data_IF_023366122457
#
_entry.id   IF_023366122457
#
_cell.length_a   1.000
_cell.length_b   1.000
_cell.length_c   1.000
_cell.angle_alpha   90.00
_cell.angle_beta   90.00
_cell.angle_gamma   90.00
#
_symmetry.space_group_name_H-M   'P 1'
#
loop_
_entity.id
_entity.type
_entity.pdbx_description
1 polymer ?
#
# COMPACT_ATOMS: atom_id res chain seq x y z
N UNK A 1 -75.64 -15.34 26.28
CA UNK A 1 -75.00 -15.05 27.86
C UNK A 1 -73.40 -16.03 27.00
N UNK A 2 -72.25 -15.25 26.27
CA UNK A 2 -70.77 -15.58 26.57
C UNK A 2 -70.16 -16.11 26.07
N UNK A 3 -70.41 -16.32 24.60
CA UNK A 3 -68.69 -17.34 24.14
C UNK A 3 -69.24 -17.19 22.47
N UNK A 4 -68.19 -16.64 22.12
CA UNK A 4 -67.58 -16.29 20.67
C UNK A 4 -67.50 -15.09 20.37
N UNK A 5 -67.05 -13.99 20.70
CA UNK A 5 -66.53 -12.63 20.79
C UNK A 5 -64.23 -13.20 20.33
N UNK A 6 -64.47 -14.18 20.45
CA UNK A 6 -63.06 -14.75 20.84
C UNK A 6 -62.17 -15.15 19.78
N UNK A 7 -62.77 -15.08 18.45
CA UNK A 7 -61.99 -15.77 17.00
C UNK A 7 -61.53 -14.25 16.50
N UNK A 8 -61.54 -13.09 16.66
CA UNK A 8 -61.19 -12.06 15.40
C UNK A 8 -59.93 -11.45 16.40
N UNK A 9 -59.64 -11.50 17.30
CA UNK A 9 -58.13 -10.52 17.53
C UNK A 9 -56.97 -11.51 17.46
N UNK A 10 -57.33 -12.90 17.65
CA UNK A 10 -55.80 -13.80 17.82
C UNK A 10 -54.82 -13.43 16.91
N UNK A 11 -55.34 -13.09 15.30
CA UNK A 11 -54.53 -13.24 13.95
C UNK A 11 -53.73 -11.77 13.96
N UNK A 12 -53.55 -11.14 15.11
CA UNK A 12 -53.18 -9.86 15.15
C UNK A 12 -52.48 -9.25 15.89
N UNK A 13 -51.98 -10.14 16.64
CA UNK A 13 -50.93 -9.98 17.85
C UNK A 13 -49.83 -11.45 17.82
N UNK A 14 -49.03 -11.46 16.83
CA UNK A 14 -48.21 -12.56 16.66
C UNK A 14 -47.35 -12.56 15.40
N UNK A 15 -47.00 -11.53 14.82
CA UNK A 15 -46.23 -11.12 14.23
C UNK A 15 -44.95 -9.94 14.30
N UNK A 16 -44.53 -9.59 15.76
CA UNK A 16 -43.38 -8.56 16.29
C UNK A 16 -42.48 -9.48 16.91
N UNK A 17 -42.68 -10.68 16.81
CA UNK A 17 -41.34 -10.92 17.95
C UNK A 17 -40.20 -12.00 17.31
N UNK A 18 -39.97 -11.96 16.19
CA UNK A 18 -38.39 -12.38 15.13
C UNK A 18 -37.62 -11.60 14.28
N UNK A 19 -37.90 -10.37 14.53
CA UNK A 19 -36.48 -9.74 13.92
C UNK A 19 -35.82 -9.04 14.74
N UNK A 20 -35.19 -9.76 15.70
CA UNK A 20 -34.10 -8.87 16.69
C UNK A 20 -32.85 -10.43 16.78
N UNK A 21 -32.13 -10.22 16.04
CA UNK A 21 -31.13 -10.66 16.09
C UNK A 21 -30.02 -11.44 14.87
N UNK A 22 -29.89 -10.57 13.83
CA UNK A 22 -28.40 -11.02 12.85
C UNK A 22 -28.21 -9.54 12.01
N UNK A 23 -27.95 -8.51 12.80
CA UNK A 23 -27.11 -7.34 13.08
C UNK A 23 -25.62 -7.88 13.12
N UNK A 24 -24.90 -8.88 12.43
CA UNK A 24 -23.67 -9.45 12.02
C UNK A 24 -23.01 -8.16 11.84
N UNK A 25 -22.74 -6.97 12.55
CA UNK A 25 -21.65 -5.78 12.25
C UNK A 25 -20.38 -6.35 11.90
N UNK A 26 -19.96 -6.82 10.71
CA UNK A 26 -19.29 -6.85 9.55
C UNK A 26 -18.55 -5.66 10.21
N UNK A 27 -17.57 -5.15 11.01
CA UNK A 27 -16.72 -4.39 11.43
C UNK A 27 -15.21 -5.14 10.31
N UNK A 28 -15.95 -4.96 9.11
CA UNK A 28 -14.62 -4.61 8.06
C UNK A 28 -13.42 -3.71 8.55
N UNK A 29 -12.91 -4.14 9.49
CA UNK A 29 -11.02 -3.73 9.69
C UNK A 29 -11.41 -3.17 8.41
N UNK A 30 -11.30 -1.54 8.17
CA UNK A 30 -10.27 -0.60 8.07
C UNK A 30 -9.05 -1.04 8.52
N UNK A 31 -8.34 -1.99 8.45
CA UNK A 31 -6.82 -2.13 8.49
C UNK A 31 -6.22 -0.75 7.62
N UNK A 32 -5.81 0.20 8.04
CA UNK A 32 -5.35 1.31 7.78
C UNK A 32 -4.83 0.12 6.96
N UNK A 33 -4.02 0.38 4.94
CA UNK A 33 -3.15 -0.61 4.32
C UNK A 33 -2.19 -0.35 4.59
N UNK A 34 -1.60 -1.60 5.14
CA UNK A 34 -0.02 -1.07 5.21
C UNK A 34 1.13 -1.25 3.99
N UNK A 35 1.46 -0.19 3.70
CA UNK A 35 2.85 -0.49 2.77
C UNK A 35 3.92 -1.92 3.11
N UNK A 36 3.57 -2.05 3.94
CA UNK A 36 4.43 -3.08 4.44
C UNK A 36 4.18 -4.26 3.81
N UNK A 37 5.25 -5.21 2.92
CA UNK A 37 5.15 -6.26 2.18
C UNK A 37 5.91 -6.29 0.70
N UNK A 38 6.08 -6.76 -0.43
CA UNK A 38 6.97 -7.16 -1.71
C UNK A 38 6.09 -6.21 -2.59
N UNK A 39 6.16 -5.54 -3.76
CA UNK A 39 5.76 -4.71 -4.48
C UNK A 39 6.77 -4.70 -5.82
N UNK A 40 5.86 -5.10 -6.92
CA UNK A 40 6.11 -4.67 -8.47
C UNK A 40 6.25 -3.39 -8.69
N UNK A 41 7.40 -2.36 -8.87
CA UNK A 41 7.33 -1.20 -9.54
C UNK A 41 6.74 -1.32 -11.16
N UNK A 42 6.53 -0.32 -11.10
CA UNK A 42 6.06 -0.02 -12.85
C UNK A 42 6.20 1.17 -13.32
N UNK A 43 6.93 0.93 -14.39
CA UNK A 43 7.55 2.27 -15.01
C UNK A 43 6.50 2.83 -15.63
N UNK A 44 6.66 4.06 -14.97
CA UNK A 44 5.04 5.53 -15.43
C UNK A 44 5.42 6.03 -16.64
N UNK A 45 6.50 5.75 -17.87
CA UNK A 45 6.36 6.02 -19.07
C UNK A 45 5.93 4.80 -19.68
N UNK A 46 6.44 3.64 -19.83
CA UNK A 46 6.23 2.44 -20.27
C UNK A 46 5.48 1.49 -19.92
N UNK A 47 5.02 1.54 -18.84
CA UNK A 47 4.13 0.58 -18.60
C UNK A 47 4.39 -0.59 -17.77
N UNK A 48 6.16 -0.71 -18.08
CA UNK A 48 6.78 -2.04 -18.13
C UNK A 48 7.42 -2.62 -16.40
N UNK A 49 6.90 -3.54 -16.04
CA UNK A 49 7.72 -4.04 -14.40
C UNK A 49 8.96 -3.77 -14.35
N UNK A 50 9.49 -3.31 -13.54
CA UNK A 50 10.61 -2.75 -13.09
C UNK A 50 11.80 -3.93 -12.08
N UNK A 51 11.20 -3.58 -11.00
CA UNK A 51 12.02 -4.78 -10.10
C UNK A 51 10.03 -5.49 -8.90
N UNK A 52 11.26 -5.93 -7.79
CA UNK A 52 10.46 -6.53 -6.93
C UNK A 52 11.54 -5.69 -5.53
N UNK A 53 10.26 -4.63 -4.59
CA UNK A 53 10.82 -3.92 -3.39
C UNK A 53 10.35 -4.51 -2.14
N UNK A 54 10.92 -4.85 -1.24
CA UNK A 54 10.43 -5.46 -0.28
C UNK A 54 10.35 -4.03 0.59
N UNK A 55 9.41 -3.56 1.19
CA UNK A 55 9.00 -2.69 2.19
C UNK A 55 9.09 -3.00 3.63
N UNK A 56 9.81 -2.59 4.58
CA UNK A 56 9.98 -3.59 6.18
C UNK A 56 9.83 -1.86 7.19
N UNK A 57 9.46 -2.17 8.61
CA UNK A 57 9.70 -1.49 9.74
C UNK A 57 10.97 -2.06 10.07
N UNK A 58 11.55 -0.82 10.46
CA UNK A 58 13.06 -0.65 11.27
C UNK A 58 12.23 -1.04 12.53
N UNK A 59 13.75 -0.63 13.40
CA UNK A 59 13.44 -0.52 14.75
C UNK A 59 13.70 0.77 15.30
N UNK A 60 13.30 2.01 14.58
CA UNK A 60 13.10 3.00 15.30
C UNK A 60 11.08 3.91 14.46
N UNK A 61 10.66 2.64 13.92
CA UNK A 61 9.44 2.53 13.62
C UNK A 61 9.50 3.16 12.32
N UNK A 62 10.23 4.04 11.61
CA UNK A 62 10.08 3.82 10.00
C UNK A 62 10.47 2.93 9.37
N UNK A 63 9.64 3.12 8.13
CA UNK A 63 9.75 2.07 7.05
C UNK A 63 11.05 2.47 6.24
N UNK A 64 11.53 0.95 5.60
CA UNK A 64 12.82 1.36 4.26
C UNK A 64 12.14 0.11 3.45
N UNK A 65 13.08 0.20 2.09
CA UNK A 65 12.61 -0.38 1.16
C UNK A 65 13.95 -0.95 0.15
N UNK A 66 13.78 -2.32 -0.29
CA UNK A 66 14.87 -3.06 -0.46
C UNK A 66 14.53 -3.70 -1.78
N UNK A 67 15.60 -3.74 -2.64
CA UNK A 67 15.09 -4.28 -3.96
C UNK A 67 15.78 -5.75 -3.97
N UNK A 68 14.77 -6.36 -4.20
CA UNK A 68 14.96 -8.06 -3.71
C UNK A 68 15.23 -8.58 -5.01
N UNK A 69 14.26 -8.03 -6.21
CA UNK A 69 14.52 -8.40 -7.66
C UNK A 69 14.49 -7.91 -8.74
N UNK A 70 15.40 -7.26 -10.02
CA UNK A 70 15.14 -7.01 -11.16
C UNK A 70 13.86 -7.48 -12.09
N UNK A 71 13.47 -7.03 -12.60
CA UNK A 71 12.30 -7.66 -13.72
C UNK A 71 12.39 -6.82 -15.39
N UNK A 72 12.10 -8.17 -15.94
CA UNK A 72 12.10 -7.76 -17.46
C UNK A 72 13.92 -7.23 -17.65
N UNK A 73 13.99 -6.08 -18.38
CA UNK A 73 15.11 -5.72 -18.96
C UNK A 73 16.27 -5.57 -17.88
N UNK A 74 15.67 -5.53 -16.94
CA UNK A 74 16.06 -5.18 -14.94
C UNK A 74 16.60 -6.53 -14.40
N UNK A 75 16.05 -7.92 -14.98
CA UNK A 75 16.60 -8.64 -14.52
C UNK A 75 18.07 -9.60 -14.87
N UNK A 76 19.09 -8.46 -13.83
CA UNK A 76 20.35 -9.07 -14.24
C UNK A 76 21.05 -9.09 -12.57
N UNK A 77 21.46 -9.43 -12.03
CA UNK A 77 21.81 -9.95 -11.14
C UNK A 77 23.30 -9.18 -10.57
N UNK A 78 24.11 -8.31 -11.73
CA UNK A 78 25.47 -7.88 -11.36
C UNK A 78 25.26 -5.91 -11.93
N UNK A 79 23.73 -5.80 -11.79
CA UNK A 79 23.59 -4.18 -12.12
C UNK A 79 23.98 -3.55 -10.91
N UNK A 80 24.55 -2.53 -11.54
CA UNK A 80 25.19 -1.44 -10.41
C UNK A 80 24.17 -0.16 -10.38
N UNK A 81 24.83 0.84 -9.27
CA UNK A 81 23.73 1.81 -9.34
C UNK A 81 25.05 3.02 -10.15
N UNK A 82 25.40 2.56 -11.36
CA UNK A 82 26.36 3.55 -12.06
C UNK A 82 26.11 4.95 -11.48
N UNK A 83 25.20 5.61 -11.73
CA UNK A 83 24.27 6.87 -11.94
C UNK A 83 24.45 7.65 -10.47
N UNK A 84 24.44 6.44 -9.64
CA UNK A 84 24.38 6.48 -7.73
C UNK A 84 25.46 8.07 -7.97
N UNK A 85 25.45 9.03 -6.86
CA UNK A 85 26.42 9.83 -6.40
C UNK A 85 27.04 9.77 -4.95
N UNK A 86 26.14 8.86 -3.92
CA UNK A 86 26.23 8.54 -2.78
C UNK A 86 26.48 7.30 -3.02
N UNK A 87 27.07 6.69 -1.17
CA UNK A 87 27.80 5.99 -0.58
C UNK A 87 27.21 4.46 -1.45
N UNK A 88 26.24 4.89 -2.23
CA UNK A 88 25.66 3.50 -3.09
C UNK A 88 25.94 3.53 -4.32
N UNK A 89 26.94 4.20 -5.18
CA UNK A 89 27.38 4.23 -6.51
C UNK A 89 28.42 3.05 -6.34
N UNK A 90 28.60 2.22 -7.51
CA UNK A 90 28.93 0.94 -8.00
C UNK A 90 28.41 0.13 -7.12
N UNK A 91 27.49 0.16 -5.93
CA UNK A 91 26.86 -1.01 -5.21
C UNK A 91 25.97 -1.99 -6.32
N UNK A 92 25.88 -2.97 -5.96
CA UNK A 92 24.94 -3.66 -6.37
C UNK A 92 23.31 -3.45 -6.49
N UNK A 93 22.57 -3.42 -7.47
CA UNK A 93 21.02 -2.76 -7.35
C UNK A 93 20.26 -4.12 -6.40
N UNK A 94 20.64 -5.25 -6.71
CA UNK A 94 20.34 -6.00 -5.90
C UNK A 94 20.79 -6.30 -4.57
N UNK A 95 19.60 -5.89 -3.40
CA UNK A 95 19.81 -5.72 -2.20
C UNK A 95 19.87 -4.79 -2.21
N UNK A 96 20.07 -3.16 -3.03
CA UNK A 96 20.13 -2.21 -2.35
C UNK A 96 18.92 -1.46 -1.61
N UNK A 97 19.28 -0.49 -0.73
CA UNK A 97 18.14 -0.16 0.31
C UNK A 97 17.88 1.67 -0.12
N UNK A 98 16.48 1.40 -1.19
CA UNK A 98 16.03 2.68 -2.21
C UNK A 98 15.07 3.74 -1.67
N UNK A 99 14.35 2.70 -0.31
CA UNK A 99 13.13 3.82 0.49
C UNK A 99 13.57 3.78 1.96
N UNK A 100 13.81 5.02 2.08
CA UNK A 100 14.12 5.59 3.62
C UNK A 100 13.28 5.94 4.39
N UNK A 101 13.19 6.06 5.53
CA UNK A 101 12.66 7.29 6.57
C UNK A 101 11.17 7.45 6.29
N UNK A 102 10.35 6.52 5.61
CA UNK A 102 8.72 6.68 5.97
C UNK A 102 8.15 6.95 6.89
N UNK A 103 7.43 7.57 7.09
CA UNK A 103 6.59 7.88 8.67
C UNK A 103 4.97 7.70 8.06
N UNK A 104 4.68 6.93 9.01
CA UNK A 104 2.76 7.28 9.25
C UNK A 104 2.42 8.86 9.30
N UNK A 105 1.23 9.25 8.08
CA UNK A 105 1.00 10.11 8.46
C UNK A 105 -0.39 10.25 7.97
N UNK A 106 -1.33 10.57 8.90
CA UNK A 106 -3.15 10.01 8.84
C UNK A 106 -3.24 8.61 8.08
N UNK A 107 -3.76 8.14 6.85
CA UNK A 107 -3.92 7.80 5.78
C UNK A 107 -2.66 7.03 4.91
N UNK A 108 -1.42 8.14 4.86
CA UNK A 108 -0.64 8.24 3.96
C UNK A 108 0.99 7.96 5.24
N UNK A 109 2.07 7.58 3.94
CA UNK A 109 3.63 7.80 4.36
C UNK A 109 4.20 8.40 3.93
N UNK A 110 4.87 9.67 4.79
CA UNK A 110 5.42 10.10 4.13
C UNK A 110 7.05 11.07 5.18
N UNK A 111 7.81 11.95 4.40
CA UNK A 111 8.43 12.36 5.14
C UNK A 111 9.69 12.04 4.69
N UNK A 112 10.06 10.54 4.17
CA UNK A 112 11.04 9.43 3.38
C UNK A 112 11.34 10.04 2.30
N UNK A 113 12.58 9.34 1.75
CA UNK A 113 12.96 8.92 0.31
C UNK A 113 13.06 8.10 -0.15
N UNK A 114 12.73 8.29 -1.53
CA UNK A 114 13.36 6.98 -2.52
C UNK A 114 14.26 7.79 -3.59
N UNK A 115 15.46 6.76 -3.45
CA UNK A 115 16.50 7.16 -4.42
C UNK A 115 16.38 6.04 -5.74
N UNK A 116 15.88 6.59 -7.02
CA UNK A 116 16.25 6.31 -8.15
C UNK A 116 17.33 5.64 -8.54
N UNK A 117 17.30 4.40 -8.67
CA UNK A 117 19.20 3.78 -9.08
C UNK A 117 19.38 4.09 -10.69
N UNK A 118 18.11 4.33 -11.28
CA UNK A 118 18.46 4.22 -13.00
C UNK A 118 18.57 6.27 -13.40
N UNK A 119 18.73 6.72 -12.70
CA UNK A 119 19.17 8.35 -12.59
C UNK A 119 20.11 8.99 -11.57
N UNK A 120 20.28 7.94 -10.39
CA UNK A 120 20.77 8.64 -8.87
C UNK A 120 20.58 9.30 -8.76
N UNK A 121 19.16 9.87 -8.75
CA UNK A 121 18.33 11.16 -7.48
C UNK A 121 17.53 10.23 -6.57
N UNK A 122 17.56 11.16 -5.69
CA UNK A 122 16.91 10.81 -4.58
C UNK A 122 15.70 11.85 -4.31
N UNK A 123 14.48 11.04 -4.29
CA UNK A 123 13.18 12.55 -4.27
C UNK A 123 12.83 12.13 -2.88
N UNK A 124 12.07 13.30 -2.47
CA UNK A 124 10.88 13.45 -1.50
C UNK A 124 9.91 12.36 -1.81
N UNK A 125 9.34 11.76 -0.85
CA UNK A 125 8.07 10.50 -1.35
C UNK A 125 6.86 11.23 -0.25
N UNK A 126 5.87 10.73 -1.02
CA UNK A 126 4.38 10.15 -0.18
C UNK A 126 4.07 8.94 -0.97
N UNK A 127 3.68 7.89 -0.03
CA UNK A 127 3.42 6.96 -0.12
C UNK A 127 1.74 6.90 -0.03
N UNK A 128 0.55 5.87 -0.15
CA UNK A 128 -0.31 5.45 0.25
C UNK A 128 -1.14 4.16 -0.51
N UNK A 129 -1.65 3.86 0.15
CA UNK A 129 -2.50 2.03 -0.03
C UNK A 129 -3.69 2.35 -0.80
N UNK A 130 -3.78 1.80 -1.53
CA UNK A 130 -5.28 1.89 -2.47
C UNK A 130 -5.83 0.65 -2.61
N UNK A 131 -6.61 0.37 -3.56
CA UNK A 131 -7.70 -1.11 -4.01
C UNK A 131 -7.68 -1.99 -3.11
N UNK A 132 -7.91 -1.85 -1.57
CA UNK A 132 -7.68 -3.06 -0.55
C UNK A 132 -6.55 -3.70 -0.65
N UNK A 133 -5.29 -2.97 -0.12
CA UNK A 133 -4.30 -3.46 -0.18
C UNK A 133 -3.51 -3.47 -1.49
N UNK A 134 -3.97 -3.79 -2.57
CA UNK A 134 -3.40 -4.32 -3.94
C UNK A 134 -2.45 -3.10 -4.85
N UNK A 135 -2.79 -2.24 -4.42
CA UNK A 135 -1.90 -0.95 -5.37
C UNK A 135 -1.31 -0.40 -4.13
N UNK A 136 -0.15 0.11 -4.71
CA UNK A 136 0.51 1.20 -3.51
C UNK A 136 0.96 2.06 -4.49
N UNK A 137 0.31 3.68 -4.09
CA UNK A 137 0.72 5.13 -5.13
C UNK A 137 1.57 5.56 -4.27
N UNK A 138 2.60 5.96 -5.35
CA UNK A 138 3.96 6.32 -4.61
C UNK A 138 4.40 7.18 -5.78
N UNK A 139 4.03 8.98 -4.63
CA UNK A 139 4.61 10.04 -5.26
C UNK A 139 5.59 10.30 -5.45
N UNK A 140 6.84 10.98 -6.00
CA UNK A 140 8.05 11.48 -5.99
C UNK A 140 8.09 12.71 -6.42
N UNK A 141 8.38 13.93 -5.64
CA UNK A 141 8.53 15.11 -5.78
C UNK A 141 9.97 16.46 -5.39
N UNK A 142 10.23 16.91 -5.74
CA UNK A 142 11.25 18.32 -5.91
C UNK A 142 10.67 19.32 -4.96
N UNK A 143 11.18 19.69 -4.31
CA UNK A 143 10.62 20.69 -3.18
C UNK A 143 9.38 20.48 -2.84
N UNK A 144 7.89 20.71 -3.19
CA UNK A 144 6.58 20.73 -3.14
C UNK A 144 6.04 19.70 -3.87
N UNK A 145 5.21 19.01 -3.30
CA UNK A 145 4.78 17.67 -3.95
C UNK A 145 3.66 17.75 -5.18
N UNK A 146 3.14 18.80 -5.45
CA UNK A 146 2.68 19.93 -6.43
C UNK A 146 4.07 19.30 -7.91
N UNK A 147 4.78 19.56 -7.91
CA UNK A 147 6.14 19.30 -8.56
C UNK A 147 6.54 18.03 -8.18
N UNK A 148 5.66 17.38 -9.18
CA UNK A 148 6.68 15.91 -8.84
C UNK A 148 5.78 14.87 -9.56
N UNK A 149 5.81 13.11 -9.98
CA UNK A 149 5.24 12.36 -10.26
C UNK A 149 4.53 11.51 -9.53
N UNK A 150 3.62 10.42 -9.99
CA UNK A 150 3.26 9.53 -9.14
C UNK A 150 3.61 7.95 -10.09
N UNK A 151 3.69 6.81 -9.03
CA UNK A 151 3.57 5.53 -9.55
C UNK A 151 2.65 4.87 -8.86
N UNK A 152 2.52 3.60 -9.61
CA UNK A 152 1.52 3.02 -8.73
C UNK A 152 2.30 1.56 -8.88
N UNK A 153 2.43 0.73 -7.78
CA UNK A 153 3.11 -0.54 -7.56
C UNK A 153 2.38 -1.47 -7.38
N UNK A 154 2.44 -2.54 -7.47
CA UNK A 154 1.73 -3.77 -7.68
C UNK A 154 1.65 -4.88 -6.38
N UNK A 155 1.00 -4.95 -5.58
CA UNK A 155 1.27 -6.33 -4.43
C UNK A 155 1.55 -7.20 -4.50
N UNK A 156 2.39 -7.74 -4.24
CA UNK A 156 2.77 -9.44 -4.16
C UNK A 156 2.30 -10.07 -3.34
N UNK A 157 2.04 -11.51 -3.78
CA UNK A 157 1.61 -12.37 -2.64
C UNK A 157 3.02 -12.42 -1.65
#
# INVERSE_FOLDING_TARGET
MMQALFNLRVVRGMLVAMTLAMSVANAFAAGNASPIGVWQTIDDHTGEPKALVQIAQEADGTLSGKIIKGLAANDQPNRRCTACTDARKDQLMLGMTIIDGMKQDADSWEGGHILDPENGKVYKCKMHVEDNGQKLVVRGYIGVSLIGRSQTWDRQP
#
